data_IF_921997950816
#
_entry.id   IF_921997950816
#
_cell.length_a   1.000
_cell.length_b   1.000
_cell.length_c   1.000
_cell.angle_alpha   90.00
_cell.angle_beta   90.00
_cell.angle_gamma   90.00
#
_symmetry.space_group_name_H-M   'P 1'
#
loop_
_entity.id
_entity.type
_entity.pdbx_description
1 polymer ?
#
# COMPACT_ATOMS: atom_id res chain seq x y z
N UNK A 1 -57.85 91.38 91.76
CA UNK A 1 -56.57 91.82 90.85
C UNK A 1 -56.41 90.82 89.81
N UNK A 2 -57.18 90.84 88.83
CA UNK A 2 -57.61 89.78 88.15
C UNK A 2 -56.45 89.79 86.70
N UNK A 3 -55.89 88.66 86.63
CA UNK A 3 -55.00 88.61 85.70
C UNK A 3 -55.20 89.04 84.07
N UNK A 4 -54.71 90.12 83.80
CA UNK A 4 -54.66 90.55 82.09
C UNK A 4 -53.40 90.17 81.87
N UNK A 5 -53.94 88.84 81.10
CA UNK A 5 -52.88 88.27 80.14
C UNK A 5 -53.48 88.06 79.14
N UNK A 6 -52.54 88.79 77.78
CA UNK A 6 -52.53 87.91 76.52
C UNK A 6 -53.62 88.36 75.27
N UNK A 7 -54.65 88.75 75.07
CA UNK A 7 -55.46 88.63 74.28
C UNK A 7 -55.65 89.19 72.69
N UNK A 8 -54.92 90.16 72.47
CA UNK A 8 -54.67 90.71 71.00
C UNK A 8 -53.79 90.72 70.31
N UNK A 9 -52.64 91.94 70.92
CA UNK A 9 -51.60 92.12 70.80
C UNK A 9 -50.49 91.32 70.41
N UNK A 10 -50.32 90.72 71.96
CA UNK A 10 -49.66 88.96 71.71
C UNK A 10 -49.98 87.96 70.25
N UNK A 11 -51.37 87.80 70.10
CA UNK A 11 -51.74 87.15 68.60
C UNK A 11 -51.38 87.61 67.88
N UNK A 12 -51.63 89.19 67.86
CA UNK A 12 -51.06 89.78 66.22
C UNK A 12 -49.84 89.66 66.10
N UNK A 13 -49.08 89.92 66.58
CA UNK A 13 -47.13 89.80 67.21
C UNK A 13 -47.06 88.12 66.85
N UNK A 14 -47.56 87.14 67.37
CA UNK A 14 -47.23 85.64 66.96
C UNK A 14 -47.63 85.16 65.43
N UNK A 15 -48.89 85.82 65.05
CA UNK A 15 -49.74 86.07 63.62
C UNK A 15 -48.61 86.81 63.27
N UNK A 16 -48.00 87.64 62.99
CA UNK A 16 -46.63 88.38 62.82
C UNK A 16 -45.97 87.45 62.16
N UNK A 17 -45.34 87.02 63.30
CA UNK A 17 -43.93 86.09 63.65
C UNK A 17 -44.36 84.64 62.99
N UNK A 18 -44.86 84.31 63.24
CA UNK A 18 -45.63 83.26 62.08
C UNK A 18 -45.58 83.62 60.79
N UNK A 19 -46.25 84.21 60.85
CA UNK A 19 -45.85 84.86 58.86
C UNK A 19 -44.49 85.30 58.47
N UNK A 20 -43.84 85.89 59.21
CA UNK A 20 -42.17 85.58 58.84
C UNK A 20 -41.50 84.44 58.98
N UNK A 21 -42.03 83.83 59.42
CA UNK A 21 -41.02 82.40 59.87
C UNK A 21 -41.55 81.28 58.53
N UNK A 22 -42.55 81.46 58.36
CA UNK A 22 -43.43 80.73 57.40
C UNK A 22 -42.61 81.19 56.06
N UNK A 23 -42.00 79.99 55.27
CA UNK A 23 -42.22 79.52 53.97
C UNK A 23 -42.89 80.52 53.04
N UNK A 24 -42.55 81.47 52.04
CA UNK A 24 -43.93 81.39 51.05
C UNK A 24 -43.59 80.89 50.12
N UNK A 25 -44.89 80.12 49.40
CA UNK A 25 -45.04 79.45 48.44
C UNK A 25 -44.17 79.17 47.36
N UNK A 26 -43.54 80.72 47.11
CA UNK A 26 -42.78 81.07 45.70
C UNK A 26 -41.53 81.05 46.44
N UNK A 27 -41.00 80.50 47.75
CA UNK A 27 -39.97 79.98 48.13
C UNK A 27 -39.40 78.35 47.25
N UNK A 28 -40.91 77.91 47.08
CA UNK A 28 -40.55 76.33 46.36
C UNK A 28 -40.80 76.34 44.96
N UNK A 29 -40.91 77.59 44.14
CA UNK A 29 -41.14 77.54 42.92
C UNK A 29 -39.46 77.14 42.15
N UNK A 30 -37.98 76.96 42.67
CA UNK A 30 -36.90 76.23 41.85
C UNK A 30 -37.05 74.96 42.37
N UNK A 31 -37.68 74.38 43.28
CA UNK A 31 -38.11 73.08 43.73
C UNK A 31 -39.89 72.37 42.52
N UNK A 32 -40.35 73.29 42.58
CA UNK A 32 -41.56 72.85 41.76
C UNK A 32 -40.90 72.95 40.15
N UNK A 33 -39.75 73.85 39.59
CA UNK A 33 -39.61 74.06 37.97
C UNK A 33 -38.28 72.19 38.63
N UNK A 34 -37.62 72.12 38.94
CA UNK A 34 -37.19 71.09 39.32
C UNK A 34 -37.56 69.63 39.12
N UNK A 35 -38.56 69.57 39.88
CA UNK A 35 -39.76 68.26 40.03
C UNK A 35 -40.28 68.44 38.07
N UNK A 36 -40.67 69.23 37.54
CA UNK A 36 -41.21 69.30 36.51
C UNK A 36 -40.55 68.91 35.54
N UNK A 37 -38.98 69.14 35.30
CA UNK A 37 -37.95 69.14 34.57
C UNK A 37 -37.39 67.59 34.76
N UNK A 38 -37.83 67.06 36.25
CA UNK A 38 -37.21 65.61 36.44
C UNK A 38 -37.76 64.76 35.74
N UNK A 39 -36.47 63.61 35.32
CA UNK A 39 -37.16 62.70 34.18
C UNK A 39 -38.27 61.69 35.13
N UNK A 40 -39.18 61.45 34.12
CA UNK A 40 -40.43 60.46 35.06
C UNK A 40 -40.85 59.42 34.15
N UNK A 41 -40.72 59.31 33.27
CA UNK A 41 -40.05 58.09 32.25
C UNK A 41 -39.10 57.75 31.64
N UNK A 42 -39.35 56.66 30.81
CA UNK A 42 -37.97 55.70 30.25
C UNK A 42 -38.94 55.02 29.22
N UNK A 43 -38.67 55.21 27.79
CA UNK A 43 -39.30 54.54 26.68
C UNK A 43 -37.99 53.55 26.07
N UNK A 44 -38.11 52.71 25.34
CA UNK A 44 -36.84 51.58 24.91
C UNK A 44 -37.90 51.38 23.17
N UNK A 45 -36.94 52.07 22.20
CA UNK A 45 -37.53 51.40 20.90
C UNK A 45 -36.61 51.54 19.83
N UNK A 46 -36.51 50.14 19.17
CA UNK A 46 -35.24 49.79 18.65
C UNK A 46 -33.93 49.62 19.78
N UNK A 47 -32.75 50.16 19.20
CA UNK A 47 -31.68 50.55 19.99
C UNK A 47 -31.54 51.96 20.95
N UNK A 48 -32.89 52.72 20.73
CA UNK A 48 -32.11 53.88 21.64
C UNK A 48 -33.18 53.72 22.51
N UNK A 49 -32.87 54.62 24.09
CA UNK A 49 -33.29 54.37 24.96
C UNK A 49 -33.72 56.35 25.18
N UNK A 50 -35.39 56.76 25.46
CA UNK A 50 -35.69 57.92 25.43
C UNK A 50 -36.33 57.92 26.84
N UNK A 51 -35.54 59.11 27.25
CA UNK A 51 -35.98 59.58 28.78
C UNK A 51 -36.82 61.37 29.21
N UNK A 52 -38.04 60.42 29.56
CA UNK A 52 -39.41 61.53 29.40
C UNK A 52 -39.47 62.24 30.54
N UNK A 53 -39.84 63.51 30.56
CA UNK A 53 -40.49 64.22 32.10
C UNK A 53 -41.57 64.13 31.90
N UNK A 54 -42.31 63.67 31.02
CA UNK A 54 -43.86 62.96 31.08
C UNK A 54 -44.31 61.45 31.77
N UNK A 55 -44.75 61.22 32.84
CA UNK A 55 -45.29 60.01 32.77
C UNK A 55 -45.35 59.52 31.95
N UNK A 56 -46.08 59.75 31.16
CA UNK A 56 -47.04 58.63 29.57
C UNK A 56 -46.56 58.28 28.75
N UNK A 57 -45.13 59.22 28.57
CA UNK A 57 -44.03 59.22 27.71
C UNK A 57 -44.05 59.89 26.13
N UNK A 58 -45.19 60.49 26.48
CA UNK A 58 -45.47 61.43 25.28
C UNK A 58 -44.63 63.06 25.24
N UNK A 59 -44.93 63.45 23.68
CA UNK A 59 -44.06 64.84 23.68
C UNK A 59 -42.46 64.75 23.47
N UNK A 60 -41.68 65.63 23.18
CA UNK A 60 -40.53 65.49 22.73
C UNK A 60 -39.34 64.74 24.35
N UNK A 61 -38.99 63.50 23.62
CA UNK A 61 -38.05 63.01 24.88
C UNK A 61 -36.54 64.62 25.29
N UNK A 62 -36.40 64.25 26.44
CA UNK A 62 -35.55 65.25 27.35
C UNK A 62 -34.45 65.14 27.06
N UNK A 63 -33.79 63.37 26.80
CA UNK A 63 -32.85 63.64 25.73
C UNK A 63 -32.65 61.29 25.74
N UNK A 64 -31.88 61.25 24.88
CA UNK A 64 -32.03 59.70 23.92
C UNK A 64 -30.51 59.53 23.80
N UNK A 65 -30.14 58.30 23.75
CA UNK A 65 -29.02 57.81 24.07
C UNK A 65 -29.10 56.15 23.45
N UNK A 66 -28.32 56.40 22.32
CA UNK A 66 -28.78 54.95 21.20
C UNK A 66 -27.30 54.43 21.35
N UNK A 67 -27.47 52.93 21.33
CA UNK A 67 -26.53 52.03 21.57
C UNK A 67 -26.00 51.73 20.39
N UNK A 68 -24.91 51.49 20.07
CA UNK A 68 -24.21 50.84 19.15
C UNK A 68 -24.88 49.79 18.63
N UNK A 69 -25.28 49.69 16.73
CA UNK A 69 -25.94 48.50 15.83
C UNK A 69 -25.36 47.38 16.17
N UNK A 70 -25.13 46.77 17.02
CA UNK A 70 -24.57 45.16 17.17
C UNK A 70 -25.01 44.49 15.48
N UNK A 71 -23.49 44.29 14.98
CA UNK A 71 -24.20 43.75 13.47
C UNK A 71 -24.06 42.19 13.76
N UNK A 72 -24.66 41.93 14.33
CA UNK A 72 -24.73 39.92 14.57
C UNK A 72 -25.00 39.16 12.98
N UNK A 73 -24.00 38.17 13.24
CA UNK A 73 -24.77 37.12 12.10
C UNK A 73 -25.88 36.28 12.11
N UNK A 74 -26.69 36.62 11.01
CA UNK A 74 -27.84 35.80 11.41
C UNK A 74 -27.95 34.21 10.83
N UNK A 75 -27.46 33.59 12.22
CA UNK A 75 -27.45 32.24 11.68
C UNK A 75 -28.38 31.60 11.30
N UNK A 76 -29.34 31.72 11.05
CA UNK A 76 -30.87 31.37 10.18
C UNK A 76 -30.30 31.54 8.67
N UNK A 77 -29.91 32.46 8.19
CA UNK A 77 -29.29 32.79 7.12
C UNK A 77 -28.05 32.32 6.98
N UNK A 78 -26.74 32.14 7.58
CA UNK A 78 -25.66 32.02 7.40
C UNK A 78 -25.69 30.82 7.68
N UNK A 79 -25.02 29.79 6.24
CA UNK A 79 -25.02 28.74 5.85
C UNK A 79 -23.72 28.23 5.05
N UNK A 80 -23.58 26.97 5.02
CA UNK A 80 -22.37 26.37 4.30
C UNK A 80 -23.33 26.14 3.16
N UNK A 81 -22.97 26.61 1.96
CA UNK A 81 -23.48 25.95 0.68
C UNK A 81 -22.47 25.09 -0.29
N UNK A 82 -22.53 23.83 -0.59
CA UNK A 82 -21.86 22.63 -1.24
C UNK A 82 -21.66 22.56 -2.74
N UNK A 83 -22.77 23.67 -2.98
CA UNK A 83 -23.06 23.61 -4.83
C UNK A 83 -24.05 25.04 -4.49
N UNK A 84 -23.06 26.59 -4.88
CA UNK A 84 -23.76 27.53 -4.65
C UNK A 84 -24.49 28.02 -6.24
N UNK A 85 -25.17 28.48 -5.85
CA UNK A 85 -26.03 29.18 -6.45
C UNK A 85 -26.99 30.45 -6.57
N UNK A 86 -26.10 31.92 -7.15
CA UNK A 86 -26.90 33.40 -6.87
C UNK A 86 -28.29 33.55 -7.19
N UNK A 87 -29.12 33.99 -6.56
CA UNK A 87 -30.33 34.72 -6.46
C UNK A 87 -30.30 35.90 -6.07
N UNK A 88 -30.42 36.87 -6.81
CA UNK A 88 -31.31 38.31 -5.92
C UNK A 88 -32.68 38.51 -5.41
N UNK A 89 -33.09 37.26 -5.64
CA UNK A 89 -34.38 36.69 -4.92
C UNK A 89 -34.32 35.84 -3.72
N UNK A 90 -33.08 35.18 -3.23
CA UNK A 90 -32.60 34.69 -2.44
C UNK A 90 -31.24 35.57 -1.80
N UNK A 91 -30.52 36.27 -2.07
CA UNK A 91 -29.87 37.69 -1.45
C UNK A 91 -29.88 38.76 -1.81
N UNK A 92 -30.96 39.63 -1.12
CA UNK A 92 -31.07 40.85 -2.03
C UNK A 92 -30.16 42.19 -1.77
N UNK A 93 -29.79 42.34 -2.10
CA UNK A 93 -28.99 43.64 -2.46
C UNK A 93 -27.73 43.10 -2.34
N UNK A 94 -27.12 41.73 -2.84
CA UNK A 94 -26.36 41.54 -2.80
C UNK A 94 -25.55 41.35 -4.20
N UNK A 95 -23.83 41.81 -4.64
CA UNK A 95 -23.76 41.40 -5.93
C UNK A 95 -23.25 39.98 -6.01
N UNK A 96 -23.61 39.68 -7.49
CA UNK A 96 -22.95 38.23 -7.83
C UNK A 96 -21.50 37.74 -7.62
N UNK A 97 -21.46 36.68 -6.89
CA UNK A 97 -19.88 37.04 -6.80
C UNK A 97 -19.14 35.93 -7.52
N UNK A 98 -20.08 35.48 -8.67
CA UNK A 98 -19.33 34.94 -9.39
C UNK A 98 -18.85 33.62 -9.08
N UNK A 99 -19.43 32.58 -8.00
CA UNK A 99 -19.48 31.25 -7.60
C UNK A 99 -19.82 30.17 -7.84
N UNK A 100 -20.68 30.03 -8.99
CA UNK A 100 -22.28 29.15 -9.04
C UNK A 100 -21.23 27.57 -9.54
N UNK A 101 -21.61 26.84 -8.25
CA UNK A 101 -21.90 25.14 -8.39
C UNK A 101 -20.49 25.14 -7.42
N UNK A 102 -20.10 26.03 -7.04
CA UNK A 102 -18.74 26.10 -6.11
C UNK A 102 -19.56 25.59 -4.36
N UNK A 103 -18.55 25.20 -3.71
CA UNK A 103 -18.63 25.13 -2.25
C UNK A 103 -18.54 26.77 -1.82
N UNK A 104 -19.42 27.47 -0.91
CA UNK A 104 -19.26 28.96 -0.64
C UNK A 104 -19.37 28.55 0.62
N UNK A 105 -19.14 29.28 1.32
CA UNK A 105 -20.21 29.88 3.28
C UNK A 105 -21.01 31.33 2.84
N UNK A 106 -21.66 31.20 3.15
CA UNK A 106 -22.52 32.27 2.71
C UNK A 106 -22.47 33.03 4.21
N UNK A 107 -22.29 34.56 4.75
CA UNK A 107 -22.31 34.91 5.45
C UNK A 107 -23.56 35.70 5.69
N UNK A 108 -24.85 35.97 6.27
CA UNK A 108 -25.58 36.90 6.37
C UNK A 108 -25.31 37.71 8.20
N UNK A 109 -25.38 38.99 7.75
CA UNK A 109 -25.33 39.88 8.86
C UNK A 109 -26.29 40.84 8.56
N UNK A 110 -26.98 40.41 10.51
CA UNK A 110 -28.23 41.29 10.37
C UNK A 110 -28.43 43.03 10.21
N UNK A 111 -29.04 43.61 9.49
CA UNK A 111 -29.29 44.98 9.40
C UNK A 111 -30.04 45.64 10.79
N UNK A 112 -30.11 47.16 10.44
CA UNK A 112 -30.95 48.06 11.64
C UNK A 112 -32.18 47.27 10.98
N UNK A 113 -33.09 46.64 10.30
CA UNK A 113 -34.50 45.88 10.88
C UNK A 113 -34.08 44.83 10.61
N UNK A 114 -34.81 44.12 11.33
CA UNK A 114 -35.02 42.48 11.38
C UNK A 114 -35.03 41.85 10.16
N UNK A 115 -35.44 42.28 9.23
CA UNK A 115 -35.89 41.59 7.93
C UNK A 115 -34.61 41.98 6.87
N UNK A 116 -33.83 43.15 6.96
CA UNK A 116 -33.13 43.42 6.42
C UNK A 116 -31.50 42.34 6.66
N UNK A 117 -31.57 42.00 5.34
CA UNK A 117 -29.35 41.35 5.75
C UNK A 117 -28.07 42.01 4.47
N UNK A 118 -27.24 42.36 5.20
CA UNK A 118 -26.27 41.95 4.21
C UNK A 118 -25.40 40.63 4.56
N UNK A 119 -25.19 40.11 2.76
CA UNK A 119 -24.68 39.16 2.69
C UNK A 119 -23.19 39.72 1.97
N UNK A 120 -22.22 38.08 2.55
CA UNK A 120 -20.74 38.14 2.11
C UNK A 120 -20.72 36.57 1.97
N UNK A 121 -19.30 36.55 0.63
CA UNK A 121 -19.61 34.88 -0.13
C UNK A 121 -18.12 34.99 0.39
N UNK A 122 -17.82 33.62 0.67
CA UNK A 122 -16.47 32.99 1.02
C UNK A 122 -16.20 32.39 0.24
N UNK A 123 -15.29 31.73 -0.80
CA UNK A 123 -15.48 30.81 -1.33
C UNK A 123 -14.37 29.78 -0.64
N UNK A 124 -14.89 28.34 -0.84
CA UNK A 124 -13.88 27.51 -0.08
C UNK A 124 -12.82 26.81 -0.46
N UNK A 125 -13.06 26.68 -1.75
CA UNK A 125 -11.87 26.65 -3.11
C UNK A 125 -10.36 26.89 -2.40
N UNK A 126 -10.44 28.55 -1.82
CA UNK A 126 -9.36 28.76 -1.14
C UNK A 126 -8.97 28.39 0.05
N UNK A 127 -9.42 27.46 0.75
CA UNK A 127 -9.59 27.45 2.06
C UNK A 127 -9.92 25.87 1.97
N UNK A 128 -10.23 25.21 1.11
CA UNK A 128 -10.23 23.52 1.14
C UNK A 128 -9.94 23.00 -0.29
N UNK A 129 -9.00 22.06 -0.19
CA UNK A 129 -8.71 21.73 -1.45
C UNK A 129 -9.94 20.66 -1.73
N UNK A 130 -10.65 20.68 -3.09
CA UNK A 130 -11.99 19.57 -3.16
C UNK A 130 -11.71 18.39 -4.32
N UNK A 131 -11.03 17.33 -3.80
CA UNK A 131 -11.07 16.55 -4.91
C UNK A 131 -11.96 15.69 -5.44
N UNK A 132 -12.52 15.53 -6.92
CA UNK A 132 -13.49 15.26 -7.89
C UNK A 132 -13.10 13.55 -7.85
N UNK A 133 -13.80 12.67 -6.87
CA UNK A 133 -13.57 11.75 -7.84
C UNK A 133 -13.89 10.99 -9.04
N UNK A 134 -12.88 10.48 -10.17
CA UNK A 134 -13.55 10.50 -11.53
C UNK A 134 -15.10 9.35 -11.37
N UNK A 135 -15.73 10.00 -11.87
CA UNK A 135 -17.16 9.02 -12.09
C UNK A 135 -17.20 7.59 -13.14
N UNK A 136 -16.13 8.12 -14.39
CA UNK A 136 -16.65 7.42 -15.25
C UNK A 136 -15.16 6.77 -16.33
N UNK A 137 -14.66 5.29 -16.18
CA UNK A 137 -13.62 5.12 -16.69
C UNK A 137 -12.72 4.99 -15.62
N UNK A 138 -13.39 4.54 -14.79
CA UNK A 138 -12.34 3.90 -13.48
C UNK A 138 -11.62 2.85 -13.81
N UNK A 139 -10.63 2.38 -13.61
CA UNK A 139 -9.61 1.18 -13.48
C UNK A 139 -10.65 0.21 -12.85
N UNK A 140 -10.61 -0.85 -12.76
CA UNK A 140 -11.42 -1.99 -12.19
C UNK A 140 -10.36 -2.48 -11.17
N UNK A 141 -9.02 -2.19 -11.73
CA UNK A 141 -8.33 -2.85 -10.61
C UNK A 141 -8.10 -2.70 -9.34
N UNK A 142 -8.91 -1.20 -9.18
CA UNK A 142 -9.08 -0.81 -7.70
C UNK A 142 -10.16 -0.56 -6.96
N UNK A 143 -10.64 -0.48 -5.97
CA UNK A 143 -11.79 0.37 -5.36
C UNK A 143 -11.08 1.29 -4.36
N UNK A 144 -11.88 2.56 -3.98
CA UNK A 144 -11.37 3.83 -3.34
C UNK A 144 -12.47 3.79 -3.26
N UNK A 145 -12.76 4.15 -1.39
CA UNK A 145 -13.54 4.35 -0.61
C UNK A 145 -12.79 5.35 0.27
N UNK A 146 -14.17 6.34 0.55
CA UNK A 146 -14.06 7.49 0.99
C UNK A 146 -14.52 7.74 2.41
N UNK A 147 -14.92 7.20 3.48
CA UNK A 147 -15.43 7.63 4.77
C UNK A 147 -14.65 8.28 5.80
N UNK A 148 -15.49 8.68 6.76
CA UNK A 148 -15.26 9.43 8.17
C UNK A 148 -13.57 10.09 8.25
N UNK A 149 -13.23 10.96 6.75
CA UNK A 149 -11.79 11.22 6.49
C UNK A 149 -10.92 10.67 6.07
N UNK A 150 -11.08 8.94 6.06
CA UNK A 150 -10.23 8.24 5.73
C UNK A 150 -9.99 7.86 4.22
N UNK A 151 -9.52 7.32 3.57
CA UNK A 151 -9.23 6.93 2.31
C UNK A 151 -8.53 5.33 2.09
N UNK A 152 -9.21 4.96 1.90
CA UNK A 152 -9.46 2.91 1.88
C UNK A 152 -8.89 2.67 0.19
N UNK A 153 -7.89 2.16 0.14
CA UNK A 153 -7.92 1.96 -1.62
C UNK A 153 -7.16 0.15 -1.33
N UNK A 154 -8.39 -0.22 -2.15
CA UNK A 154 -7.88 -1.87 -2.27
C UNK A 154 -7.94 -2.44 -3.66
N UNK A 155 -6.86 -3.09 -4.11
CA UNK A 155 -6.90 -3.53 -5.33
C UNK A 155 -7.47 -4.63 -5.26
N UNK A 156 -8.76 -5.16 -6.92
CA UNK A 156 -9.32 -5.97 -6.54
C UNK A 156 -8.42 -7.34 -7.09
N UNK A 157 -8.66 -8.59 -6.91
CA UNK A 157 -8.00 -9.35 -7.27
C UNK A 157 -8.58 -10.50 -7.65
N UNK A 158 -8.92 -11.04 -8.61
CA UNK A 158 -10.01 -12.02 -9.02
C UNK A 158 -10.39 -12.75 -7.99
N UNK A 159 -11.42 -13.28 -7.74
CA UNK A 159 -11.83 -14.30 -7.05
C UNK A 159 -12.19 -15.60 -7.74
N UNK A 160 -11.92 -15.51 -9.07
CA UNK A 160 -12.15 -17.34 -9.33
C UNK A 160 -11.09 -17.89 -8.95
N UNK A 161 -11.48 -19.47 -8.65
CA UNK A 161 -10.69 -20.35 -8.22
C UNK A 161 -9.54 -20.71 -8.61
N UNK A 162 -8.25 -21.13 -8.55
CA UNK A 162 -6.65 -21.52 -9.10
C UNK A 162 -6.04 -19.73 -9.22
N UNK A 163 -6.91 -18.48 -8.38
CA UNK A 163 -5.85 -17.31 -8.49
C UNK A 163 -4.78 -17.74 -7.93
N UNK A 164 -3.26 -17.07 -8.83
CA UNK A 164 -2.07 -17.60 -7.88
C UNK A 164 -1.71 -16.67 -6.89
N UNK A 165 -2.01 -15.60 -6.76
CA UNK A 165 -2.19 -14.32 -5.61
C UNK A 165 -2.83 -14.39 -4.49
N UNK A 166 -2.10 -14.19 -3.92
CA UNK A 166 -2.89 -14.82 -2.19
C UNK A 166 -2.60 -13.30 -1.32
N UNK A 167 -3.59 -12.86 -0.43
CA UNK A 167 -3.01 -11.55 0.17
C UNK A 167 -2.50 -12.22 1.61
N UNK A 168 -0.95 -11.58 1.76
CA UNK A 168 -0.80 -11.95 3.38
C UNK A 168 -1.40 -10.72 4.46
N UNK A 169 -0.74 -11.01 5.93
CA UNK A 169 -0.98 -10.57 6.73
C UNK A 169 -0.47 -8.87 6.69
N UNK A 170 0.62 -9.00 6.33
CA UNK A 170 1.35 -7.76 5.79
C UNK A 170 0.31 -6.87 4.74
N UNK A 171 -0.38 -7.26 4.03
CA UNK A 171 -0.90 -6.38 3.03
C UNK A 171 -0.90 -6.94 1.79
N UNK A 172 -0.01 -7.37 1.58
CA UNK A 172 0.83 -7.67 0.27
C UNK A 172 0.17 -8.78 -0.55
N UNK A 173 -0.16 -8.72 -1.80
CA UNK A 173 -0.26 -9.79 -2.71
C UNK A 173 0.96 -10.53 -3.40
N UNK A 174 0.81 -12.21 -3.25
CA UNK A 174 2.14 -12.78 -3.27
C UNK A 174 1.52 -14.09 -4.19
N UNK A 175 2.54 -14.44 -4.99
CA UNK A 175 2.27 -15.78 -5.47
C UNK A 175 1.83 -17.30 -4.52
N UNK A 176 0.97 -18.05 -4.72
CA UNK A 176 0.97 -19.72 -3.84
C UNK A 176 2.28 -19.95 -3.98
N UNK A 177 2.71 -20.18 -3.01
CA UNK A 177 3.78 -20.85 -3.66
C UNK A 177 4.17 -22.39 -4.30
N UNK A 178 2.99 -23.30 -3.96
CA UNK A 178 2.54 -24.24 -4.32
C UNK A 178 2.18 -24.54 -6.26
N UNK A 179 1.77 -23.24 -6.34
CA UNK A 179 1.57 -22.95 -7.95
C UNK A 179 2.34 -22.37 -8.74
N UNK A 180 3.29 -21.96 -8.06
CA UNK A 180 4.44 -20.98 -8.76
C UNK A 180 5.70 -21.71 -7.80
N UNK A 181 6.63 -22.42 -9.14
CA UNK A 181 7.99 -22.33 -8.55
C UNK A 181 8.14 -21.65 -9.55
N UNK A 182 9.08 -20.32 -8.64
CA UNK A 182 9.73 -19.44 -9.44
C UNK A 182 11.27 -19.40 -9.03
N UNK A 183 11.45 -20.55 -8.13
CA UNK A 183 13.12 -21.18 -8.10
C UNK A 183 13.87 -21.08 -9.60
N UNK A 184 12.84 -21.03 -10.30
CA UNK A 184 13.64 -20.98 -11.81
C UNK A 184 14.09 -21.99 -12.72
N UNK A 185 13.22 -23.38 -12.23
CA UNK A 185 13.82 -24.40 -13.16
C UNK A 185 12.19 -25.18 -13.23
N UNK A 186 11.33 -24.51 -13.72
CA UNK A 186 9.95 -25.45 -14.24
C UNK A 186 10.95 -26.66 -14.02
N UNK A 187 10.19 -28.15 -13.53
CA UNK A 187 10.31 -29.62 -13.18
C UNK A 187 9.41 -29.96 -14.76
N UNK A 188 10.85 -29.69 -15.81
CA UNK A 188 10.53 -30.11 -17.21
C UNK A 188 10.35 -31.82 -17.29
N UNK A 189 10.69 -32.02 -16.34
CA UNK A 189 10.29 -33.73 -16.43
C UNK A 189 9.15 -34.30 -15.42
N UNK A 190 8.36 -34.10 -15.89
CA UNK A 190 7.18 -34.55 -14.83
C UNK A 190 7.26 -36.31 -14.75
N UNK A 191 7.08 -36.18 -12.96
CA UNK A 191 7.38 -37.13 -12.39
C UNK A 191 8.92 -38.12 -12.53
N UNK A 192 9.77 -36.92 -12.44
CA UNK A 192 11.42 -37.78 -12.47
C UNK A 192 11.61 -38.09 -11.40
N UNK A 193 12.01 -39.50 -11.63
CA UNK A 193 12.76 -40.74 -10.68
C UNK A 193 14.33 -40.19 -9.99
N UNK A 194 14.95 -40.22 -8.75
CA UNK A 194 16.00 -39.98 -8.39
C UNK A 194 16.88 -40.86 -8.58
N UNK A 195 17.75 -40.56 -9.52
CA UNK A 195 18.87 -41.77 -10.20
C UNK A 195 18.31 -42.24 -11.30
N UNK A 196 17.64 -42.25 -12.32
CA UNK A 196 17.08 -42.33 -13.70
C UNK A 196 17.98 -41.06 -13.99
N UNK A 197 18.17 -41.49 -15.56
CA UNK A 197 18.94 -40.56 -16.26
C UNK A 197 17.37 -39.83 -16.83
N UNK A 198 18.28 -38.39 -17.71
CA UNK A 198 17.16 -37.77 -18.33
C UNK A 198 17.10 -38.34 -20.06
N UNK A 199 15.74 -38.13 -20.50
CA UNK A 199 15.79 -38.35 -21.74
C UNK A 199 14.61 -37.43 -22.60
N UNK A 200 14.82 -37.50 -23.88
CA UNK A 200 13.91 -36.51 -24.99
C UNK A 200 12.77 -36.91 -25.19
N UNK A 201 11.60 -36.91 -24.96
CA UNK A 201 10.51 -37.68 -26.08
C UNK A 201 10.23 -37.51 -27.12
N UNK A 202 9.29 -37.86 -28.15
CA UNK A 202 9.02 -37.86 -29.07
C UNK A 202 9.18 -36.24 -30.21
N UNK A 203 8.96 -35.26 -29.19
CA UNK A 203 8.71 -34.11 -28.82
C UNK A 203 9.09 -33.04 -28.80
N UNK A 204 10.77 -33.45 -28.19
CA UNK A 204 11.93 -33.10 -28.11
C UNK A 204 12.31 -32.56 -26.09
N UNK A 205 10.95 -32.59 -25.83
CA UNK A 205 10.85 -32.63 -24.57
C UNK A 205 11.60 -32.84 -23.22
N UNK A 206 11.70 -32.46 -22.10
CA UNK A 206 12.91 -33.62 -20.85
C UNK A 206 11.89 -34.43 -20.32
N UNK A 207 12.12 -35.79 -20.48
CA UNK A 207 11.38 -36.78 -19.85
C UNK A 207 12.45 -37.59 -18.86
N UNK A 208 11.61 -38.67 -17.93
CA UNK A 208 12.49 -39.61 -17.44
C UNK A 208 12.37 -40.90 -18.13
N UNK A 209 13.75 -41.23 -17.84
CA UNK A 209 14.28 -42.68 -19.20
C UNK A 209 13.59 -43.90 -18.62
N UNK A 210 13.02 -43.74 -17.30
CA UNK A 210 13.09 -44.95 -16.70
C UNK A 210 13.97 -45.71 -16.06
N UNK A 211 15.48 -45.89 -16.38
CA UNK A 211 16.49 -46.39 -16.04
C UNK A 211 17.43 -45.50 -15.71
N UNK A 212 18.00 -46.26 -14.60
CA UNK A 212 19.42 -45.68 -13.58
C UNK A 212 20.83 -46.47 -14.06
N UNK A 213 21.72 -45.94 -13.38
CA UNK A 213 22.65 -46.64 -13.69
C UNK A 213 22.93 -48.01 -13.61
N UNK A 214 22.38 -48.79 -12.96
CA UNK A 214 22.67 -49.95 -12.27
C UNK A 214 21.93 -50.56 -13.54
N UNK A 215 20.21 -50.45 -14.05
CA UNK A 215 20.47 -51.10 -15.10
C UNK A 215 20.88 -51.55 -16.43
N UNK A 216 21.78 -50.55 -16.45
CA UNK A 216 22.90 -51.04 -17.76
C UNK A 216 23.88 -52.29 -16.97
N UNK A 217 24.03 -52.18 -15.62
CA UNK A 217 25.42 -52.80 -15.29
C UNK A 217 24.88 -54.61 -14.71
N UNK A 218 23.56 -54.33 -14.32
CA UNK A 218 23.06 -55.57 -14.10
C UNK A 218 22.87 -56.49 -15.32
N UNK A 219 22.27 -55.82 -16.48
CA UNK A 219 22.50 -56.74 -18.11
C UNK A 219 24.19 -57.32 -18.10
N UNK A 220 24.57 -56.41 -17.58
CA UNK A 220 26.38 -57.25 -18.04
C UNK A 220 27.06 -58.01 -17.00
N UNK A 221 25.88 -58.69 -16.06
CA UNK A 221 26.20 -59.89 -14.91
C UNK A 221 26.57 -60.82 -16.26
N UNK A 222 27.52 -61.48 -16.85
CA UNK A 222 27.23 -62.88 -17.72
C UNK A 222 26.72 -62.69 -19.25
N UNK A 223 26.56 -61.04 -19.78
CA UNK A 223 26.12 -61.04 -21.12
C UNK A 223 27.60 -60.06 -21.55
N UNK A 224 27.88 -60.86 -22.70
CA UNK A 224 29.15 -60.36 -23.45
C UNK A 224 29.32 -58.94 -24.03
N UNK A 225 29.78 -57.80 -24.49
CA UNK A 225 29.65 -56.79 -25.10
C UNK A 225 29.15 -56.98 -26.67
N UNK A 226 28.76 -58.47 -26.53
CA UNK A 226 27.98 -58.89 -28.22
C UNK A 226 27.00 -59.87 -27.78
N UNK A 227 25.80 -59.59 -28.70
CA UNK A 227 24.43 -60.42 -28.32
C UNK A 227 25.17 -62.05 -28.26
N UNK A 228 24.58 -62.84 -27.77
CA UNK A 228 24.37 -64.30 -27.37
C UNK A 228 24.62 -64.81 -28.71
N UNK A 229 24.06 -64.78 -29.82
CA UNK A 229 24.00 -64.96 -31.26
C UNK A 229 25.69 -65.12 -31.76
N UNK A 230 26.14 -63.60 -31.96
CA UNK A 230 27.41 -63.66 -31.85
C UNK A 230 28.49 -64.03 -30.60
N UNK A 231 28.37 -64.16 -29.50
CA UNK A 231 28.57 -65.41 -28.33
C UNK A 231 28.92 -66.60 -28.72
N UNK A 232 28.18 -67.27 -29.52
CA UNK A 232 27.81 -68.77 -29.79
C UNK A 232 28.53 -68.83 -31.54
N UNK A 233 28.96 -67.68 -31.89
CA UNK A 233 29.89 -67.91 -33.08
C UNK A 233 31.47 -68.49 -32.45
N UNK A 234 31.59 -67.46 -31.71
CA UNK A 234 33.19 -67.73 -31.00
C UNK A 234 33.04 -68.94 -29.96
N UNK A 235 31.94 -69.73 -29.99
CA UNK A 235 32.14 -71.03 -28.88
C UNK A 235 32.76 -71.97 -30.10
N UNK A 236 33.79 -72.65 -29.74
CA UNK A 236 34.48 -73.84 -30.38
C UNK A 236 35.65 -73.43 -31.74
N UNK A 237 35.72 -72.04 -31.54
CA UNK A 237 36.99 -71.17 -32.86
C UNK A 237 38.02 -71.68 -32.07
N UNK A 238 38.50 -72.64 -30.97
CA UNK A 238 39.46 -73.15 -30.46
C UNK A 238 39.35 -74.54 -30.92
N UNK A 239 38.48 -74.97 -31.51
CA UNK A 239 38.44 -76.38 -32.16
C UNK A 239 38.64 -76.22 -33.73
N UNK A 240 38.74 -74.86 -34.36
CA UNK A 240 38.73 -75.47 -35.76
C UNK A 240 40.10 -74.85 -35.88
N UNK A 241 40.94 -74.06 -35.05
CA UNK A 241 42.11 -73.35 -34.80
C UNK A 241 43.42 -74.06 -35.17
N UNK A 242 44.26 -73.78 -35.84
CA UNK A 242 45.44 -74.79 -36.31
C UNK A 242 46.42 -74.42 -34.92
N UNK A 243 46.62 -75.78 -33.87
CA UNK A 243 47.26 -75.46 -33.23
C UNK A 243 48.51 -76.12 -33.17
N UNK A 244 49.26 -74.92 -32.81
CA UNK A 244 50.99 -74.86 -32.63
C UNK A 244 51.61 -75.58 -31.38
N UNK A 245 52.42 -76.11 -30.93
CA UNK A 245 53.15 -76.23 -29.62
C UNK A 245 54.76 -76.40 -30.18
N UNK A 246 55.55 -76.62 -29.34
CA UNK A 246 56.63 -76.46 -29.55
C UNK A 246 57.30 -78.38 -29.99
N UNK A 247 58.39 -78.35 -30.64
CA UNK A 247 58.92 -79.69 -31.20
C UNK A 247 60.49 -79.84 -30.06
N UNK A 248 60.08 -81.43 -30.10
CA UNK A 248 61.38 -81.59 -29.75
C UNK A 248 62.82 -81.75 -30.45
N UNK A 249 62.00 -81.59 -31.86
CA UNK A 249 63.33 -81.51 -33.00
C UNK A 249 63.65 -79.82 -33.09
N UNK A 250 65.08 -79.64 -33.14
CA UNK A 250 65.29 -78.42 -33.81
C UNK A 250 64.56 -77.94 -34.85
N UNK A 251 65.06 -76.72 -35.03
CA UNK A 251 63.97 -75.98 -36.56
C UNK A 251 62.87 -76.73 -36.52
N UNK A 252 61.78 -77.10 -36.24
CA UNK A 252 60.69 -77.83 -36.28
C UNK A 252 59.67 -77.10 -35.07
N UNK A 253 58.47 -76.84 -35.56
CA UNK A 253 57.11 -77.07 -34.21
C UNK A 253 55.99 -78.29 -34.84
N UNK A 254 55.31 -78.55 -34.10
CA UNK A 254 53.94 -79.26 -34.00
C UNK A 254 53.13 -78.37 -34.65
N UNK A 255 52.78 -78.59 -35.64
CA UNK A 255 51.16 -78.51 -36.20
C UNK A 255 50.07 -79.38 -35.92
N UNK A 256 49.33 -79.07 -35.46
CA UNK A 256 47.93 -79.87 -35.61
C UNK A 256 48.59 -81.42 -34.87
N UNK A 257 49.75 -81.65 -34.48
CA UNK A 257 49.90 -83.08 -33.91
C UNK A 257 51.26 -83.47 -35.02
N UNK A 258 51.66 -82.62 -35.84
CA UNK A 258 52.18 -82.98 -37.24
C UNK A 258 53.83 -82.51 -37.27
N UNK A 259 54.74 -83.16 -36.94
CA UNK A 259 56.38 -82.03 -36.70
C UNK A 259 55.85 -81.78 -38.55
N UNK A 260 56.52 -80.26 -38.05
CA UNK A 260 56.85 -79.66 -39.43
C UNK A 260 58.11 -78.62 -39.03
N UNK A 261 58.70 -79.33 -40.19
CA UNK A 261 60.21 -78.50 -40.46
C UNK A 261 59.59 -76.29 -40.62
N UNK A 262 60.74 -75.84 -39.99
CA UNK A 262 60.25 -74.56 -39.85
C UNK A 262 61.69 -73.79 -40.62
N UNK A 263 62.63 -74.36 -40.40
CA UNK A 263 63.73 -74.29 -40.55
C UNK A 263 64.55 -75.20 -40.90
N UNK A 264 65.37 -75.73 -41.26
CA UNK A 264 66.84 -76.63 -41.33
C UNK A 264 68.14 -75.94 -40.78
N UNK A 265 68.52 -76.43 -39.85
CA UNK A 265 69.39 -76.16 -39.24
C UNK A 265 71.01 -76.91 -39.71
N UNK A 266 71.91 -75.53 -40.03
CA UNK A 266 72.98 -75.27 -40.79
C UNK A 266 73.87 -76.81 -40.09
N UNK A 267 74.59 -77.36 -40.79
CA UNK A 267 75.60 -78.49 -40.65
C UNK A 267 76.74 -78.21 -39.75
N UNK A 268 77.24 -76.51 -39.36
CA UNK A 268 78.21 -76.51 -38.56
C UNK A 268 77.72 -75.99 -37.26
N UNK A 269 75.98 -76.26 -36.63
CA UNK A 269 75.88 -75.69 -35.60
C UNK A 269 75.92 -77.27 -34.30
N UNK A 270 76.99 -76.74 -33.55
CA UNK A 270 77.34 -77.78 -32.38
C UNK A 270 76.43 -77.87 -31.64
N UNK A 271 75.76 -79.39 -30.75
CA UNK A 271 75.13 -79.17 -29.85
C UNK A 271 75.65 -79.88 -28.68
N UNK A 272 74.88 -79.35 -27.57
CA UNK A 272 75.53 -79.86 -26.16
C UNK A 272 76.03 -81.49 -26.19
N UNK A 273 75.74 -81.87 -26.90
CA UNK A 273 75.48 -83.35 -27.17
C UNK A 273 77.09 -83.70 -28.24
N UNK A 274 77.21 -82.78 -29.21
CA UNK A 274 78.55 -83.13 -29.80
C UNK A 274 79.58 -83.13 -28.69
N UNK A 275 79.31 -82.16 -28.41
CA UNK A 275 80.50 -81.32 -27.62
C UNK A 275 81.40 -82.76 -26.12
N UNK A 276 80.63 -83.54 -25.80
CA UNK A 276 81.17 -84.53 -25.43
C UNK A 276 81.92 -85.45 -25.86
N UNK A 277 82.14 -85.30 -27.37
CA UNK A 277 82.76 -86.29 -28.28
C UNK A 277 83.82 -86.01 -28.71
N UNK A 278 84.67 -84.76 -28.41
CA UNK A 278 85.12 -83.57 -28.83
C UNK A 278 86.18 -83.29 -27.72
N UNK A 279 87.42 -83.37 -28.54
CA UNK A 279 88.29 -82.90 -27.24
C UNK A 279 88.21 -80.99 -27.28
N UNK A 280 88.16 -80.17 -26.03
CA UNK A 280 88.67 -78.63 -26.25
C UNK A 280 89.58 -78.11 -27.55
N UNK A 281 90.87 -78.70 -27.77
CA UNK A 281 91.73 -78.75 -28.65
C UNK A 281 91.24 -78.86 -29.96
N UNK A 282 89.95 -79.93 -30.39
CA UNK A 282 89.74 -80.10 -31.66
C UNK A 282 88.69 -79.39 -31.83
N UNK A 283 87.85 -78.95 -30.96
CA UNK A 283 86.75 -78.13 -30.85
C UNK A 283 87.62 -76.16 -31.74
N UNK A 284 88.57 -75.81 -31.26
CA UNK A 284 88.97 -75.19 -30.77
C UNK A 284 89.52 -74.59 -32.18
N UNK A 285 90.28 -76.12 -32.95
CA UNK A 285 90.70 -76.26 -34.38
C UNK A 285 89.58 -76.15 -35.49
N UNK A 286 88.31 -76.70 -34.81
CA UNK A 286 86.86 -76.69 -36.20
C UNK A 286 86.89 -74.88 -36.28
N UNK A 287 86.47 -74.21 -34.52
CA UNK A 287 86.05 -73.29 -35.26
C UNK A 287 87.72 -71.89 -35.30
N UNK A 288 88.85 -72.51 -35.76
CA UNK A 288 89.55 -71.81 -36.76
C UNK A 288 89.88 -71.66 -38.01
N UNK A 289 88.83 -72.77 -39.14
CA UNK A 289 88.85 -72.81 -40.38
C UNK A 289 87.66 -71.82 -41.21
N UNK A 290 87.04 -71.30 -40.13
CA UNK A 290 85.82 -70.09 -40.62
C UNK A 290 85.98 -68.75 -40.58
#
# INVERSE_FOLDING_TARGET
>A
MSKELSTKTTIRNLTAEIKKSFVKKDAFTPVQIAAEKAIKSVGVTGNTISFFASTDKTGTAAFTVDFPTEMFLDQTKTEFVPSFAFSETTYPGATDPKLEGKPVMVLAVKGENPDSCTYSFLSMAALVDTYKAKATGKDKSTTVTIADYEVDVKVNVSAAAGNILTLKDDGLYVPTPEKTDISGKADKAKSATAGNFATLDADGNLTDSGKKSADFVAAETGKRLMSDDEGTKLAGVSEGATKTAASATNGHITIDGKDTAVYTEPENVLHTEDVSDFTAEEIAALLADD
#
